data_IF_319549320320
#
_entry.id   IF_319549320320
#
_cell.length_a   1.000
_cell.length_b   1.000
_cell.length_c   1.000
_cell.angle_alpha   90.00
_cell.angle_beta   90.00
_cell.angle_gamma   90.00
#
_symmetry.space_group_name_H-M   'P 1'
#
loop_
_entity.id
_entity.type
_entity.pdbx_description
1 polymer ?
#
# COMPACT_ATOMS: atom_id res chain seq x y z
N UNK A 1 13.53 8.80 27.98
CA UNK A 1 14.43 7.47 28.09
C UNK A 1 15.06 7.41 26.90
N UNK A 2 16.45 7.56 26.65
CA UNK A 2 17.54 7.44 26.06
C UNK A 2 18.54 6.11 26.23
N UNK A 3 18.54 4.60 25.23
CA UNK A 3 19.09 4.19 26.78
C UNK A 3 20.73 4.36 25.65
N UNK A 4 21.65 4.98 26.51
CA UNK A 4 22.73 4.80 26.72
C UNK A 4 23.15 3.49 26.29
N UNK A 5 24.33 3.57 25.10
CA UNK A 5 25.07 2.57 24.59
C UNK A 5 26.15 2.13 25.80
N UNK A 6 25.22 0.97 26.19
CA UNK A 6 26.72 -0.02 26.94
C UNK A 6 28.02 0.27 26.07
N UNK A 7 29.27 1.02 26.55
CA UNK A 7 30.45 0.35 26.99
C UNK A 7 30.10 -1.30 26.72
N UNK A 8 30.90 -1.74 26.06
CA UNK A 8 31.36 -3.50 26.19
C UNK A 8 32.53 -3.47 27.22
N UNK A 9 31.98 -4.04 28.45
CA UNK A 9 33.06 -3.92 29.38
C UNK A 9 33.74 -4.91 28.98
N UNK A 10 35.77 -4.76 29.04
CA UNK A 10 36.20 -5.77 28.45
C UNK A 10 36.41 -7.01 29.75
N UNK A 11 35.65 -7.47 30.55
CA UNK A 11 35.72 -8.10 32.25
C UNK A 11 34.97 -9.04 31.61
N UNK A 12 34.31 -9.85 30.48
CA UNK A 12 34.05 -11.71 30.17
C UNK A 12 35.02 -12.64 30.25
N UNK A 13 36.21 -12.36 30.05
CA UNK A 13 37.35 -13.15 29.59
C UNK A 13 38.39 -13.69 30.81
N UNK A 14 37.35 -13.65 32.25
CA UNK A 14 38.29 -14.05 33.41
C UNK A 14 37.66 -14.70 33.81
N UNK A 15 36.34 -15.22 33.86
CA UNK A 15 35.53 -15.85 34.46
C UNK A 15 35.07 -17.48 34.03
N UNK A 16 36.19 -17.99 33.14
CA UNK A 16 35.95 -19.53 32.69
C UNK A 16 37.22 -20.11 32.93
N UNK A 17 37.56 -20.42 33.90
CA UNK A 17 39.16 -21.23 33.90
C UNK A 17 38.81 -22.57 35.36
N UNK A 18 39.13 -23.65 34.96
CA UNK A 18 39.41 -24.51 36.27
C UNK A 18 41.10 -24.49 36.33
N UNK A 19 40.88 -24.14 37.85
CA UNK A 19 42.78 -24.32 38.40
C UNK A 19 42.78 -25.39 38.34
N UNK A 20 43.99 -25.93 37.28
CA UNK A 20 44.57 -26.98 37.27
C UNK A 20 46.06 -26.71 37.09
N UNK A 21 46.53 -27.15 38.54
CA UNK A 21 48.20 -27.21 39.10
C UNK A 21 48.72 -27.90 38.41
N UNK A 22 50.06 -28.05 37.65
CA UNK A 22 50.69 -28.97 37.02
C UNK A 22 51.87 -27.57 37.41
N UNK A 23 53.25 -28.64 37.73
CA UNK A 23 54.35 -28.29 37.92
C UNK A 23 55.79 -28.25 36.43
N UNK A 24 56.63 -26.69 36.57
CA UNK A 24 57.68 -27.06 35.86
C UNK A 24 57.73 -27.24 34.38
N UNK A 25 58.17 -25.86 33.57
CA UNK A 25 59.11 -25.90 32.26
C UNK A 25 58.16 -25.76 30.95
N UNK A 26 56.87 -26.48 31.21
CA UNK A 26 55.76 -26.49 30.08
C UNK A 26 55.17 -24.40 29.96
N UNK A 27 55.57 -24.13 31.38
CA UNK A 27 54.46 -22.45 31.23
C UNK A 27 54.58 -21.67 30.36
N UNK A 28 55.86 -21.62 29.77
CA UNK A 28 55.94 -20.28 28.81
C UNK A 28 55.12 -20.79 27.08
N UNK A 29 55.15 -22.04 27.14
CA UNK A 29 54.23 -22.41 25.61
C UNK A 29 52.74 -22.75 25.88
N UNK A 30 52.28 -23.21 26.96
CA UNK A 30 50.51 -22.98 27.32
C UNK A 30 50.34 -21.43 27.88
N UNK A 31 50.75 -20.48 27.91
CA UNK A 31 50.62 -19.32 28.41
C UNK A 31 49.93 -18.76 26.68
N UNK A 32 50.87 -18.53 25.29
CA UNK A 32 50.59 -18.27 24.26
C UNK A 32 49.35 -19.25 23.61
N UNK A 33 48.82 -19.94 24.20
CA UNK A 33 47.68 -20.87 23.61
C UNK A 33 46.21 -20.39 23.67
N UNK A 34 46.47 -19.24 24.99
CA UNK A 34 45.24 -19.09 25.38
C UNK A 34 44.53 -17.61 24.93
N UNK A 35 45.47 -16.95 23.94
CA UNK A 35 44.64 -15.92 23.29
C UNK A 35 44.34 -15.94 21.49
N UNK A 36 43.42 -16.94 21.37
CA UNK A 36 42.82 -16.92 19.96
C UNK A 36 42.22 -15.37 19.38
N UNK A 37 42.68 -14.61 19.10
CA UNK A 37 42.10 -14.02 18.62
C UNK A 37 40.70 -13.66 16.96
N UNK A 38 41.60 -14.85 16.50
CA UNK A 38 40.05 -15.33 15.81
C UNK A 38 39.88 -16.97 15.57
N UNK A 39 38.13 -16.42 15.21
CA UNK A 39 37.27 -17.27 15.56
C UNK A 39 36.73 -17.78 14.21
N UNK A 40 36.55 -18.71 14.18
CA UNK A 40 35.45 -19.35 12.30
C UNK A 40 33.90 -18.67 12.45
N UNK A 41 34.52 -17.76 11.49
CA UNK A 41 33.20 -16.94 11.52
C UNK A 41 32.82 -16.68 9.86
N UNK A 42 31.85 -16.61 9.58
CA UNK A 42 31.82 -16.30 8.07
C UNK A 42 31.80 -14.80 7.72
N UNK A 43 31.60 -14.25 6.77
CA UNK A 43 31.66 -12.86 6.08
C UNK A 43 30.29 -12.11 6.36
N UNK A 44 30.42 -10.91 6.71
CA UNK A 44 28.48 -10.63 6.93
C UNK A 44 27.88 -10.60 5.64
N UNK A 45 28.45 -10.46 4.32
CA UNK A 45 27.47 -10.92 3.27
C UNK A 45 27.44 -11.96 3.16
N UNK A 46 28.11 -12.74 3.34
CA UNK A 46 27.66 -14.11 2.92
C UNK A 46 26.27 -14.65 2.78
N UNK A 47 25.70 -15.14 2.78
CA UNK A 47 24.36 -16.15 2.86
C UNK A 47 24.47 -17.09 3.38
N UNK A 48 25.54 -17.27 4.36
CA UNK A 48 25.25 -18.33 5.56
C UNK A 48 25.30 -17.34 6.65
N UNK A 49 25.75 -16.64 6.91
CA UNK A 49 25.73 -14.78 8.08
C UNK A 49 25.05 -15.34 8.89
N UNK A 50 23.78 -15.11 7.92
CA UNK A 50 22.53 -15.00 8.67
C UNK A 50 22.26 -13.22 9.04
N UNK A 51 23.21 -12.76 8.65
CA UNK A 51 23.21 -11.11 8.72
C UNK A 51 21.91 -10.52 8.07
N UNK A 52 21.01 -9.48 8.74
CA UNK A 52 20.00 -8.73 8.71
C UNK A 52 20.14 -7.36 8.48
N UNK A 53 20.72 -6.82 9.44
CA UNK A 53 20.28 -5.28 10.09
C UNK A 53 21.38 -4.32 8.54
N UNK A 54 20.31 -4.32 7.80
CA UNK A 54 20.80 -3.40 6.43
C UNK A 54 20.66 -1.96 7.04
N UNK A 55 20.21 -1.42 7.93
CA UNK A 55 19.60 -0.05 8.75
C UNK A 55 20.95 1.12 7.86
N UNK A 56 22.26 0.62 7.53
CA UNK A 56 22.92 1.86 7.41
C UNK A 56 23.10 2.05 5.86
N UNK A 57 22.69 1.10 5.02
CA UNK A 57 22.62 1.21 3.86
C UNK A 57 21.05 2.27 3.35
N UNK A 58 20.11 2.07 4.18
CA UNK A 58 19.03 2.65 4.30
C UNK A 58 19.39 4.16 4.20
N UNK A 59 19.92 4.47 5.27
CA UNK A 59 20.55 5.36 5.54
C UNK A 59 21.48 6.20 4.65
N UNK A 60 22.54 5.82 4.10
CA UNK A 60 23.32 5.76 2.68
C UNK A 60 22.53 6.10 1.96
N UNK A 61 21.41 5.27 1.08
CA UNK A 61 20.40 5.74 0.08
C UNK A 61 19.65 7.08 0.39
N UNK A 62 18.84 7.36 1.26
CA UNK A 62 18.51 8.58 1.62
C UNK A 62 19.27 9.82 1.64
N UNK A 63 20.77 9.63 2.00
CA UNK A 63 21.82 10.84 2.28
C UNK A 63 22.41 10.89 0.33
N UNK A 64 22.48 9.95 -0.50
CA UNK A 64 22.72 9.64 -1.54
C UNK A 64 21.30 10.63 -2.29
N UNK A 65 20.51 10.14 -2.39
CA UNK A 65 19.14 10.98 -3.00
C UNK A 65 18.78 12.16 -2.57
N UNK A 66 18.93 12.65 -1.15
CA UNK A 66 19.26 13.70 -1.00
C UNK A 66 20.44 14.83 -1.89
N UNK A 67 21.27 14.34 -1.40
CA UNK A 67 22.70 15.19 -2.41
C UNK A 67 22.61 14.89 -3.47
N UNK A 68 22.16 14.21 -4.07
CA UNK A 68 21.75 14.52 -6.06
C UNK A 68 20.64 15.25 -6.29
N UNK A 69 19.94 15.42 -5.56
CA UNK A 69 18.85 16.00 -5.98
C UNK A 69 18.97 17.43 -5.51
N UNK A 70 19.31 17.57 -4.39
CA UNK A 70 19.17 19.12 -3.61
C UNK A 70 19.49 20.59 -4.14
N UNK A 71 20.62 20.10 -5.50
CA UNK A 71 20.68 21.16 -6.31
C UNK A 71 19.71 21.70 -7.02
N UNK A 72 18.73 20.65 -7.69
CA UNK A 72 17.96 20.73 -8.37
C UNK A 72 16.57 21.29 -8.08
N UNK A 73 16.27 21.02 -6.94
CA UNK A 73 15.48 21.33 -5.75
C UNK A 73 15.52 22.68 -5.22
N UNK A 74 16.83 22.70 -4.98
CA UNK A 74 17.28 24.33 -4.77
C UNK A 74 17.23 25.49 -5.99
N UNK A 75 17.59 25.23 -6.88
CA UNK A 75 17.55 25.54 -8.58
C UNK A 75 16.13 25.90 -8.60
N UNK A 76 15.06 24.88 -8.96
CA UNK A 76 14.22 25.09 -9.26
C UNK A 76 13.01 25.73 -7.88
N UNK A 77 13.41 25.87 -6.88
CA UNK A 77 12.92 26.64 -5.86
C UNK A 77 13.28 27.99 -6.13
N UNK A 78 14.32 28.32 -6.52
CA UNK A 78 15.06 29.98 -6.82
C UNK A 78 14.52 30.31 -8.10
N UNK A 79 14.60 29.21 -8.93
CA UNK A 79 14.05 30.24 -10.43
C UNK A 79 12.73 30.29 -10.32
N UNK A 80 11.84 29.55 -9.99
CA UNK A 80 10.50 29.36 -10.36
C UNK A 80 9.78 29.76 -8.34
N UNK A 81 10.55 29.96 -7.69
CA UNK A 81 9.96 30.51 -6.22
C UNK A 81 8.89 29.48 -5.86
N UNK A 82 7.08 29.52 -5.22
CA UNK A 82 6.52 28.78 -4.92
C UNK A 82 5.73 29.34 -5.76
N UNK A 83 5.29 28.37 -6.81
CA UNK A 83 4.46 29.70 -7.75
C UNK A 83 2.99 28.66 -7.81
N UNK A 84 2.41 27.97 -6.43
CA UNK A 84 1.32 27.27 -6.23
C UNK A 84 0.62 27.71 -5.19
N UNK A 85 -0.02 29.17 -5.48
CA UNK A 85 -0.88 30.03 -4.60
C UNK A 85 -2.42 28.92 -4.35
N UNK A 86 -2.28 27.84 -3.09
CA UNK A 86 -3.32 28.06 -2.18
C UNK A 86 -4.87 28.20 -2.58
N UNK A 87 -4.57 29.57 -2.49
CA UNK A 87 -5.96 30.38 -2.12
C UNK A 87 -6.40 30.91 -3.33
N UNK A 88 -5.47 30.86 -4.87
CA UNK A 88 -5.71 31.33 -6.31
C UNK A 88 -6.50 29.92 -6.63
N UNK A 89 -6.27 28.85 -6.23
CA UNK A 89 -6.52 27.33 -7.02
C UNK A 89 -7.33 27.15 -6.42
N UNK A 90 -8.25 27.16 -5.27
CA UNK A 90 -9.50 27.10 -4.44
C UNK A 90 -10.06 28.09 -5.27
N UNK A 91 -9.62 29.49 -5.00
CA UNK A 91 -10.77 30.53 -5.78
C UNK A 91 -10.83 30.15 -7.63
N UNK A 92 -10.44 29.32 -8.22
CA UNK A 92 -10.28 29.22 -9.52
C UNK A 92 -11.58 28.05 -9.83
N UNK A 93 -11.32 27.28 -8.76
CA UNK A 93 -12.39 26.08 -8.18
C UNK A 93 -13.90 26.71 -7.90
N UNK A 94 -13.74 27.55 -7.34
CA UNK A 94 -15.30 28.11 -6.28
C UNK A 94 -15.54 28.68 -7.90
N UNK A 95 -14.44 29.11 -9.33
CA UNK A 95 -15.49 30.32 -9.75
C UNK A 95 -15.88 29.61 -11.46
N UNK A 96 -15.37 28.62 -11.67
CA UNK A 96 -16.26 27.58 -12.43
C UNK A 96 -15.58 25.79 -11.83
N UNK A 97 -17.04 25.60 -11.26
CA UNK A 97 -16.51 23.94 -10.85
C UNK A 97 -16.06 22.93 -11.68
N UNK A 98 -17.01 23.45 -12.82
CA UNK A 98 -17.59 22.35 -13.99
C UNK A 98 -16.19 22.29 -14.71
N UNK A 99 -14.93 23.36 -14.60
CA UNK A 99 -13.50 23.14 -15.21
C UNK A 99 -12.91 22.35 -14.64
N UNK A 100 -13.29 21.83 -13.21
CA UNK A 100 -12.72 20.66 -12.38
C UNK A 100 -13.24 19.57 -12.39
N UNK A 101 -13.74 18.78 -13.66
CA UNK A 101 -14.07 17.71 -13.12
C UNK A 101 -13.61 16.79 -12.28
N UNK A 102 -13.00 16.37 -12.32
CA UNK A 102 -11.81 15.71 -10.45
C UNK A 102 -12.75 15.71 -9.42
N UNK A 103 -12.20 17.31 -9.76
CA UNK A 103 -12.53 17.59 -7.78
C UNK A 103 -14.15 17.69 -7.61
N UNK A 104 -15.00 17.42 -8.51
CA UNK A 104 -16.28 17.56 -8.94
C UNK A 104 -16.69 15.93 -7.96
N UNK A 105 -16.27 15.44 -8.78
CA UNK A 105 -16.35 13.60 -8.89
C UNK A 105 -15.92 13.14 -7.61
N UNK A 106 -14.73 13.67 -7.02
CA UNK A 106 -14.96 13.64 -5.47
C UNK A 106 -15.51 14.22 -4.13
N UNK A 107 -16.13 15.31 -4.50
CA UNK A 107 -17.68 15.77 -3.50
C UNK A 107 -18.50 15.24 -4.34
N UNK A 108 -18.93 14.74 -5.13
CA UNK A 108 -19.84 13.79 -5.42
C UNK A 108 -20.23 12.29 -4.31
N UNK A 109 -18.64 11.88 -4.19
CA UNK A 109 -18.22 10.68 -3.91
C UNK A 109 -18.93 10.50 -2.01
N UNK A 110 -19.06 11.79 -2.09
CA UNK A 110 -19.77 11.32 -0.13
C UNK A 110 -21.27 11.33 -0.44
N UNK A 111 -22.17 11.44 -1.89
CA UNK A 111 -23.44 10.89 -2.10
C UNK A 111 -23.72 9.62 -1.28
N UNK A 112 -22.69 8.65 -2.37
CA UNK A 112 -22.97 7.42 -1.81
C UNK A 112 -22.14 6.72 -0.34
N UNK A 113 -21.20 7.50 0.32
CA UNK A 113 -21.42 7.16 1.47
C UNK A 113 -22.57 7.67 2.56
N UNK A 114 -23.16 8.76 2.20
CA UNK A 114 -24.50 9.11 2.85
C UNK A 114 -25.37 7.92 2.84
N UNK A 115 -25.51 7.22 1.21
CA UNK A 115 -26.34 6.37 1.09
C UNK A 115 -26.42 5.18 1.83
N UNK A 116 -24.87 4.87 1.70
CA UNK A 116 -24.43 3.84 2.53
C UNK A 116 -25.05 3.77 3.80
N UNK A 117 -24.96 5.09 4.93
CA UNK A 117 -25.05 5.43 5.76
C UNK A 117 -26.37 5.31 6.27
N UNK A 118 -27.29 6.07 5.23
CA UNK A 118 -28.81 6.05 5.59
C UNK A 118 -29.22 4.47 5.48
N UNK A 119 -29.01 3.87 4.63
CA UNK A 119 -29.67 2.18 4.44
C UNK A 119 -29.33 1.36 5.77
N UNK A 120 -27.82 1.46 6.55
CA UNK A 120 -27.69 1.19 7.58
C UNK A 120 -28.47 1.80 8.61
N UNK A 121 -28.57 2.75 8.96
CA UNK A 121 -29.47 3.07 9.66
C UNK A 121 -30.91 2.89 9.62
N UNK A 122 -31.22 2.54 8.53
CA UNK A 122 -32.80 2.00 8.74
C UNK A 122 -32.75 0.89 8.52
N UNK A 123 -32.17 -0.03 8.29
CA UNK A 123 -31.68 -1.38 9.04
C UNK A 123 -31.41 -1.46 10.61
N UNK A 124 -31.05 -0.73 11.17
CA UNK A 124 -31.14 -0.64 12.40
C UNK A 124 -31.90 -0.89 13.64
N UNK A 125 -32.93 -0.03 12.90
CA UNK A 125 -33.74 0.57 13.34
C UNK A 125 -34.86 -0.59 12.84
N UNK A 126 -35.30 -1.96 12.15
CA UNK A 126 -36.05 -2.50 11.33
C UNK A 126 -36.79 -1.68 10.56
N UNK A 127 -36.72 -0.74 9.87
CA UNK A 127 -37.33 -0.07 8.74
C UNK A 127 -37.44 -0.73 7.89
N UNK A 128 -36.24 -1.03 7.11
CA UNK A 128 -36.35 -1.89 6.31
C UNK A 128 -36.29 -3.77 6.32
N UNK A 129 -36.22 -4.37 5.49
CA UNK A 129 -36.15 -5.99 5.10
C UNK A 129 -34.96 -6.02 4.97
N UNK A 130 -33.86 -6.95 5.47
CA UNK A 130 -32.61 -7.43 4.91
C UNK A 130 -32.04 -7.48 3.74
N UNK A 131 -33.18 -8.09 3.01
CA UNK A 131 -33.25 -8.58 1.59
C UNK A 131 -33.19 -7.00 0.72
N UNK A 132 -34.24 -6.26 1.14
CA UNK A 132 -34.29 -4.79 0.42
C UNK A 132 -33.01 -3.96 0.89
N UNK A 133 -32.41 -3.92 2.28
CA UNK A 133 -31.44 -3.54 2.84
C UNK A 133 -29.80 -4.14 1.79
N UNK A 134 -29.73 -5.70 1.48
CA UNK A 134 -28.50 -6.15 0.65
C UNK A 134 -28.61 -5.42 -0.52
N UNK A 135 -30.32 -5.48 -1.40
CA UNK A 135 -30.24 -4.58 -2.57
C UNK A 135 -29.62 -3.56 -2.58
N UNK A 136 -30.40 -2.34 -1.76
CA UNK A 136 -30.30 -1.38 -1.99
C UNK A 136 -28.42 -0.89 -1.94
N UNK A 137 -27.70 -1.63 -0.51
CA UNK A 137 -26.30 -1.85 -0.64
C UNK A 137 -25.51 -2.63 -1.93
N UNK A 138 -26.16 -3.20 -2.63
CA UNK A 138 -25.53 -3.91 -3.85
C UNK A 138 -25.86 -2.63 -5.09
N UNK A 139 -26.92 -2.18 -5.23
CA UNK A 139 -27.18 -1.10 -6.26
C UNK A 139 -26.13 0.28 -5.73
N UNK A 140 -25.59 0.75 -4.94
CA UNK A 140 -25.21 1.31 -4.03
C UNK A 140 -23.73 1.31 -4.69
N UNK A 141 -23.00 0.03 -4.40
CA UNK A 141 -21.85 -0.47 -4.32
C UNK A 141 -21.80 -0.86 -5.74
N UNK A 142 -22.23 -0.91 -6.58
CA UNK A 142 -22.32 -0.79 -8.29
C UNK A 142 -22.17 0.42 -8.81
N UNK A 143 -23.03 1.22 -8.64
CA UNK A 143 -23.19 3.00 -9.13
C UNK A 143 -21.58 3.56 -8.74
N UNK A 144 -21.07 3.52 -7.21
CA UNK A 144 -19.74 3.66 -6.76
C UNK A 144 -18.40 3.00 -7.92
N UNK A 145 -18.94 2.12 -8.53
CA UNK A 145 -18.00 1.70 -9.23
C UNK A 145 -17.81 2.27 -11.02
N UNK A 146 -19.37 1.93 -11.61
CA UNK A 146 -19.84 2.58 -12.54
C UNK A 146 -19.92 4.19 -12.89
N UNK A 147 -20.24 4.60 -12.38
CA UNK A 147 -20.43 6.37 -11.99
C UNK A 147 -19.33 6.79 -12.64
N UNK A 148 -17.85 6.55 -11.89
CA UNK A 148 -16.84 7.41 -12.26
C UNK A 148 -16.52 7.05 -13.12
N UNK A 149 -16.51 6.05 -14.10
CA UNK A 149 -16.19 5.39 -15.29
C UNK A 149 -16.80 6.14 -16.74
N UNK A 150 -18.48 6.28 -16.56
CA UNK A 150 -19.46 6.75 -17.39
C UNK A 150 -18.88 8.16 -17.19
N UNK A 151 -18.37 8.87 -16.07
CA UNK A 151 -17.94 10.12 -16.13
C UNK A 151 -16.63 10.66 -16.48
N UNK A 152 -15.52 9.78 -16.19
CA UNK A 152 -14.01 9.94 -17.64
C UNK A 152 -14.29 9.73 -18.64
N UNK A 153 -15.16 8.60 -18.91
CA UNK A 153 -15.30 8.37 -20.21
C UNK A 153 -16.22 9.32 -21.16
N UNK A 154 -17.10 10.32 -20.49
CA UNK A 154 -18.20 10.77 -21.39
C UNK A 154 -17.68 12.16 -21.21
N UNK A 155 -16.85 13.02 -19.88
CA UNK A 155 -16.31 14.32 -19.90
C UNK A 155 -15.16 14.51 -20.41
N UNK A 156 -14.54 15.29 -21.70
CA UNK A 156 -13.52 15.46 -22.43
C UNK A 156 -12.54 15.81 -21.41
N UNK A 157 -13.15 17.17 -20.72
CA UNK A 157 -12.25 17.60 -20.28
C UNK A 157 -11.48 17.12 -19.01
N UNK A 158 -11.43 16.03 -18.57
CA UNK A 158 -11.18 15.24 -17.73
C UNK A 158 -9.27 14.73 -18.03
N UNK A 159 -8.85 15.36 -17.48
CA UNK A 159 -6.84 14.66 -17.47
C UNK A 159 -6.84 13.57 -17.16
N UNK A 160 -5.53 12.54 -17.53
CA UNK A 160 -5.96 11.02 -17.49
C UNK A 160 -5.71 11.04 -15.97
N UNK A 161 -4.62 11.93 -15.31
CA UNK A 161 -4.00 11.69 -13.80
C UNK A 161 -5.34 12.23 -13.22
N UNK A 162 -6.09 13.10 -13.36
CA UNK A 162 -7.47 13.32 -12.79
C UNK A 162 -8.05 12.05 -12.41
N UNK A 163 -8.43 11.54 -13.88
CA UNK A 163 -9.16 10.03 -13.72
C UNK A 163 -8.82 8.75 -13.48
N UNK A 164 -6.89 8.81 -13.50
CA UNK A 164 -6.80 8.52 -11.85
C UNK A 164 -7.32 8.65 -10.62
N UNK A 165 -6.92 9.24 -10.38
CA UNK A 165 -6.89 10.01 -9.08
C UNK A 165 -8.85 9.79 -8.32
N UNK A 166 -9.59 10.07 -9.39
CA UNK A 166 -10.60 9.86 -9.20
C UNK A 166 -11.08 8.43 -9.03
N UNK A 167 -10.89 7.74 -9.96
CA UNK A 167 -11.10 5.58 -9.87
C UNK A 167 -10.73 5.48 -8.52
N UNK A 168 -9.59 5.93 -7.94
CA UNK A 168 -8.90 5.85 -7.22
C UNK A 168 -9.54 5.78 -5.82
N UNK A 169 -9.71 6.79 -5.72
CA UNK A 169 -10.70 6.80 -4.37
C UNK A 169 -11.80 6.64 -4.42
N UNK A 170 -12.75 6.42 -5.81
CA UNK A 170 -14.00 5.72 -5.93
C UNK A 170 -13.76 4.15 -5.65
N UNK A 171 -12.74 3.56 -5.93
CA UNK A 171 -12.43 1.81 -5.74
C UNK A 171 -12.16 2.01 -3.89
N UNK A 172 -11.52 3.29 -3.19
CA UNK A 172 -10.93 3.04 -2.12
C UNK A 172 -12.50 3.19 -1.57
N UNK A 173 -13.21 3.94 -1.75
CA UNK A 173 -15.11 4.08 -1.33
C UNK A 173 -15.46 2.99 -1.28
N UNK A 174 -15.36 2.11 -2.42
CA UNK A 174 -16.41 0.92 -3.04
C UNK A 174 -15.55 -0.17 -1.69
N UNK A 175 -14.68 -0.29 -1.79
CA UNK A 175 -13.96 -1.33 -0.78
C UNK A 175 -14.17 -0.94 0.88
N UNK A 176 -14.30 -0.03 1.44
CA UNK A 176 -14.63 0.87 2.44
C UNK A 176 -16.14 0.53 2.84
N UNK A 177 -17.06 0.89 1.74
CA UNK A 177 -18.39 0.83 2.17
C UNK A 177 -18.92 -0.61 2.04
N UNK A 178 -17.93 -1.25 1.27
CA UNK A 178 -18.73 -2.90 0.76
C UNK A 178 -17.95 -3.70 2.61
N UNK A 179 -16.47 -2.73 3.41
CA UNK A 179 -16.31 -3.23 4.46
C UNK A 179 -17.45 -3.02 5.90
N UNK A 180 -17.78 -1.66 5.84
CA UNK A 180 -18.89 -1.36 6.37
C UNK A 180 -19.99 -1.40 6.37
N UNK A 181 -20.69 -2.26 5.28
CA UNK A 181 -21.83 -3.10 5.37
C UNK A 181 -21.95 -3.98 5.94
N UNK A 182 -20.70 -5.08 5.76
CA UNK A 182 -20.42 -6.30 6.39
C UNK A 182 -20.12 -6.58 7.46
N UNK A 183 -19.49 -5.61 8.00
CA UNK A 183 -19.27 -5.83 8.98
C UNK A 183 -20.30 -5.52 10.11
N UNK A 184 -21.20 -3.92 9.93
CA UNK A 184 -22.21 -3.81 10.30
C UNK A 184 -23.52 -4.81 10.38
N UNK A 185 -23.42 -5.66 9.52
CA UNK A 185 -24.72 -6.69 9.31
C UNK A 185 -24.19 -7.99 10.44
N UNK A 186 -22.87 -8.53 10.27
CA UNK A 186 -22.27 -9.30 11.35
C UNK A 186 -22.54 -8.78 12.84
N UNK A 187 -22.43 -7.67 13.09
CA UNK A 187 -23.14 -7.03 14.36
C UNK A 187 -24.58 -6.92 14.36
N UNK A 188 -25.06 -6.98 13.46
CA UNK A 188 -27.03 -6.70 13.68
C UNK A 188 -26.95 -8.25 14.04
N UNK A 189 -26.36 -9.51 13.60
CA UNK A 189 -26.89 -11.04 13.50
C UNK A 189 -26.49 -11.18 14.96
N UNK A 190 -25.07 -10.97 15.14
CA UNK A 190 -24.50 -11.05 16.77
C UNK A 190 -25.54 -10.59 17.39
N UNK A 191 -26.54 -9.40 17.98
CA UNK A 191 -27.77 -8.55 18.41
C UNK A 191 -28.79 -9.23 18.19
N UNK A 192 -28.98 -10.06 16.67
CA UNK A 192 -29.96 -10.85 17.15
C UNK A 192 -30.17 -11.70 17.64
N UNK A 193 -29.38 -13.36 17.32
CA UNK A 193 -28.39 -13.99 17.81
C UNK A 193 -28.27 -14.05 20.06
N UNK A 194 -27.97 -12.99 20.19
CA UNK A 194 -27.93 -12.36 21.66
C UNK A 194 -29.46 -11.89 22.19
N UNK A 195 -30.43 -11.72 21.72
CA UNK A 195 -31.77 -11.62 21.98
C UNK A 195 -31.98 -13.08 21.95
N UNK A 196 -32.13 -13.56 20.94
CA UNK A 196 -33.57 -14.79 20.89
C UNK A 196 -32.87 -16.11 21.85
N UNK A 197 -31.42 -15.87 21.77
CA UNK A 197 -31.03 -16.44 23.74
C UNK A 197 -31.47 -16.03 25.03
N UNK A 198 -31.26 -14.38 24.78
CA UNK A 198 -31.93 -14.15 25.94
C UNK A 198 -33.34 -14.65 26.38
N UNK A 199 -34.16 -14.58 25.24
CA UNK A 199 -35.67 -14.91 25.13
C UNK A 199 -35.88 -16.60 25.38
N UNK A 200 -34.58 -17.49 25.27
CA UNK A 200 -34.94 -18.36 25.48
C UNK A 200 -34.27 -18.80 26.68
N UNK A 201 -33.80 -18.14 27.22
CA UNK A 201 -32.85 -18.07 29.03
C UNK A 201 -33.60 -17.22 29.90
N UNK A 202 -34.20 -17.68 30.59
CA UNK A 202 -35.55 -16.84 31.92
C UNK A 202 -34.25 -16.16 33.11
N UNK A 203 -33.17 -16.52 32.71
CA UNK A 203 -31.91 -15.98 33.94
C UNK A 203 -31.65 -14.24 33.40
N UNK A 204 -31.34 -13.61 34.39
CA UNK A 204 -31.37 -12.46 34.47
C UNK A 204 -29.77 -12.16 34.48
N UNK A 205 -29.41 -11.48 33.02
CA UNK A 205 -27.58 -11.24 32.90
C UNK A 205 -26.77 -9.89 33.80
N UNK A 206 -26.12 -10.63 34.90
CA UNK A 206 -25.28 -9.76 35.23
C UNK A 206 -24.52 -8.75 34.77
N UNK A 207 -24.67 -7.82 35.02
CA UNK A 207 -24.10 -6.28 33.96
C UNK A 207 -22.61 -6.45 34.58
N UNK A 208 -21.66 -7.25 33.45
CA UNK A 208 -20.21 -7.20 33.51
C UNK A 208 -19.66 -5.78 33.57
N UNK A 209 -19.80 -4.57 34.13
CA UNK A 209 -19.20 -3.47 33.97
C UNK A 209 -17.68 -3.62 33.38
N UNK A 210 -17.22 -3.78 32.35
CA UNK A 210 -15.93 -4.13 32.11
C UNK A 210 -15.18 -2.52 31.36
N UNK A 211 -14.71 -2.02 32.50
CA UNK A 211 -13.34 -1.22 32.79
C UNK A 211 -13.49 -0.24 32.26
N UNK A 212 -13.61 1.11 32.37
CA UNK A 212 -13.25 2.62 32.22
C UNK A 212 -13.30 2.78 30.75
N UNK A 213 -13.48 2.47 29.52
CA UNK A 213 -13.21 2.88 28.45
C UNK A 213 -14.42 2.67 27.93
N UNK A 214 -15.09 3.89 26.94
CA UNK A 214 -16.18 4.22 26.55
C UNK A 214 -16.26 3.04 24.94
N UNK A 215 -16.64 1.98 25.06
CA UNK A 215 -16.44 1.19 24.31
C UNK A 215 -17.48 1.08 23.63
N UNK A 216 -17.33 1.20 22.04
CA UNK A 216 -18.74 1.67 21.00
C UNK A 216 -19.01 0.07 20.97
N UNK A 217 -20.47 0.31 21.28
CA UNK A 217 -21.63 -1.55 20.59
C UNK A 217 -22.79 -0.73 19.56
N UNK A 218 -22.94 -2.00 18.62
CA UNK A 218 -23.79 -1.48 17.59
C UNK A 218 -25.37 -1.43 18.61
N UNK A 219 -26.00 -0.03 18.43
CA UNK A 219 -26.01 0.29 17.02
C UNK A 219 -25.33 2.08 17.43
N UNK A 220 -24.75 2.30 18.51
CA UNK A 220 -24.22 3.53 18.68
C UNK A 220 -23.39 3.70 18.11
N UNK A 221 -22.56 3.42 16.95
CA UNK A 221 -21.74 3.48 16.02
C UNK A 221 -22.08 4.14 14.56
N UNK A 222 -23.20 4.19 14.60
CA UNK A 222 -24.10 4.72 13.45
C UNK A 222 -24.71 5.78 13.33
N UNK A 223 -22.49 6.90 13.85
CA UNK A 223 -23.09 8.54 13.93
C UNK A 223 -22.04 8.80 12.37
N UNK A 224 -22.48 9.96 11.98
CA UNK A 224 -21.97 11.15 11.27
C UNK A 224 -20.29 10.80 11.25
N UNK A 225 -20.03 11.08 12.33
CA UNK A 225 -18.71 11.30 12.79
C UNK A 225 -18.21 9.46 12.68
N UNK A 226 -18.32 8.91 13.20
CA UNK A 226 -17.60 7.34 12.89
C UNK A 226 -17.48 7.05 11.75
N UNK A 227 -18.28 7.39 10.59
CA UNK A 227 -18.11 6.66 8.72
C UNK A 227 -17.49 7.71 8.95
N UNK A 228 -17.50 9.27 8.30
CA UNK A 228 -16.35 10.05 8.09
C UNK A 228 -15.41 9.50 8.75
N UNK A 229 -15.03 9.34 10.15
CA UNK A 229 -13.66 9.06 10.18
C UNK A 229 -13.19 7.75 9.53
N UNK A 230 -13.95 6.59 9.50
CA UNK A 230 -13.80 5.57 8.69
C UNK A 230 -13.24 5.70 7.32
N UNK A 231 -13.68 6.99 6.91
CA UNK A 231 -13.71 7.46 5.05
C UNK A 231 -12.19 7.84 5.16
N UNK A 232 -11.87 8.38 5.95
CA UNK A 232 -10.08 8.95 6.19
C UNK A 232 -9.43 8.22 6.62
N UNK A 233 -10.11 7.31 7.46
CA UNK A 233 -8.42 6.79 7.91
C UNK A 233 -7.73 5.98 7.16
N UNK A 234 -6.48 5.49 6.85
CA UNK A 234 -5.79 4.51 5.76
C UNK A 234 -6.08 3.22 6.00
N UNK A 235 -6.93 2.62 6.30
CA UNK A 235 -7.21 1.52 6.39
C UNK A 235 -8.93 1.08 5.12
N UNK A 236 -8.91 -0.31 5.20
CA UNK A 236 -9.92 -1.04 4.12
C UNK A 236 -11.07 -1.22 5.20
N UNK A 237 -10.72 -2.03 6.23
CA UNK A 237 -11.37 -2.86 6.64
C UNK A 237 -12.26 -1.57 7.62
N UNK A 238 -13.66 -2.18 7.90
CA UNK A 238 -14.17 -1.77 9.15
C UNK A 238 -14.45 -1.86 10.54
N UNK A 239 -14.19 -1.69 11.45
CA UNK A 239 -14.23 -2.09 12.58
C UNK A 239 -14.74 -1.05 13.59
N UNK A 240 -15.14 -1.19 14.60
CA UNK A 240 -16.36 -0.44 15.14
C UNK A 240 -15.10 0.51 16.29
N UNK A 241 -14.30 -0.15 16.98
CA UNK A 241 -13.36 0.46 17.38
C UNK A 241 -11.54 0.43 17.57
N UNK A 242 -11.53 1.62 16.17
CA UNK A 242 -10.40 1.64 15.66
C UNK A 242 -9.40 2.17 17.12
N UNK A 243 -7.68 1.37 17.31
CA UNK A 243 -6.90 1.88 17.99
C UNK A 243 -6.25 3.32 18.09
N UNK A 244 -6.48 3.55 18.80
CA UNK A 244 -5.96 5.73 18.92
C UNK A 244 -4.60 5.77 19.37
N UNK A 245 -4.15 6.82 18.43
CA UNK A 245 -2.83 7.51 19.35
C UNK A 245 -3.14 8.54 19.93
N UNK A 246 -2.36 8.42 21.71
CA UNK A 246 -2.98 9.41 22.43
C UNK A 246 -2.68 10.63 21.98
N UNK A 247 -1.76 11.27 21.11
CA UNK A 247 -1.70 12.56 20.50
C UNK A 247 -1.04 12.62 19.31
N UNK A 248 -1.46 13.76 18.63
CA UNK A 248 -0.42 13.96 17.47
C UNK A 248 1.16 13.94 17.57
N UNK A 249 1.72 13.62 16.95
CA UNK A 249 3.11 13.85 17.47
C UNK A 249 3.84 15.17 15.70
N UNK A 250 3.63 16.04 16.28
CA UNK A 250 3.65 17.42 15.61
C UNK A 250 5.63 17.37 14.58
N UNK A 251 6.70 17.10 15.21
CA UNK A 251 7.25 16.74 14.86
C UNK A 251 7.94 15.26 13.85
N UNK A 252 6.89 14.25 14.01
CA UNK A 252 6.83 13.19 13.40
C UNK A 252 6.05 13.40 12.15
N UNK A 253 4.90 14.67 12.35
CA UNK A 253 4.22 15.07 11.25
C UNK A 253 5.05 16.07 9.70
N UNK A 254 5.59 16.83 10.61
CA UNK A 254 6.52 17.85 9.48
C UNK A 254 7.22 16.89 8.76
N UNK A 255 8.28 16.11 9.59
CA UNK A 255 9.08 15.01 8.78
C UNK A 255 8.34 13.99 7.97
N UNK A 256 6.77 13.79 8.13
CA UNK A 256 6.70 13.00 6.83
C UNK A 256 5.99 14.10 6.09
N UNK A 257 5.56 14.59 6.15
CA UNK A 257 5.30 15.96 5.03
C UNK A 257 6.26 16.39 4.18
N UNK A 258 7.65 16.63 4.82
CA UNK A 258 8.72 16.90 4.34
C UNK A 258 8.96 15.63 3.06
N UNK A 259 9.27 14.05 3.70
CA UNK A 259 9.27 13.38 2.67
C UNK A 259 8.21 13.34 1.59
N UNK A 260 7.33 13.40 2.11
CA UNK A 260 6.30 13.40 0.68
C UNK A 260 6.24 14.18 -0.34
N UNK A 261 6.80 16.04 0.16
CA UNK A 261 7.32 16.47 -1.06
C UNK A 261 8.45 16.50 -1.60
N UNK A 262 9.22 15.59 -1.18
CA UNK A 262 10.70 15.31 -1.17
C UNK A 262 10.28 14.09 -2.26
N UNK A 263 9.89 13.41 -1.63
CA UNK A 263 9.34 12.12 -2.77
C UNK A 263 8.80 12.21 -3.87
N UNK A 264 7.88 13.54 -3.69
CA UNK A 264 6.41 13.43 -4.81
C UNK A 264 7.59 14.65 -6.45
N UNK A 265 8.42 15.45 -5.62
CA UNK A 265 9.62 16.29 -6.35
C UNK A 265 10.67 15.30 -7.30
N UNK A 266 10.90 14.23 -6.59
CA UNK A 266 11.99 13.70 -6.97
C UNK A 266 10.99 12.49 -8.06
N UNK A 267 10.12 12.44 -8.16
CA UNK A 267 9.62 11.46 -8.98
C UNK A 267 9.11 11.85 -10.31
N UNK A 268 8.82 13.11 -9.71
CA UNK A 268 8.64 14.35 -11.28
C UNK A 268 9.67 14.75 -11.79
N UNK A 269 11.10 14.94 -11.01
CA UNK A 269 12.49 15.01 -11.50
C UNK A 269 12.62 13.79 -12.33
N UNK A 270 12.69 12.56 -11.65
CA UNK A 270 12.70 11.27 -12.69
C UNK A 270 12.03 11.38 -13.96
N UNK A 271 10.73 11.66 -14.38
CA UNK A 271 9.84 11.39 -15.17
C UNK A 271 10.86 12.66 -15.88
N UNK A 272 10.98 13.38 -15.70
CA UNK A 272 11.10 14.91 -16.71
C UNK A 272 12.37 15.23 -17.18
N UNK A 273 13.56 14.87 -16.18
CA UNK A 273 15.14 14.87 -16.81
C UNK A 273 15.48 13.59 -17.21
N UNK A 274 15.99 13.68 -18.15
CA UNK A 274 17.61 12.38 -18.62
C UNK A 274 17.04 11.11 -18.62
N UNK A 275 15.79 10.68 -18.87
CA UNK A 275 16.26 9.12 -19.45
C UNK A 275 14.74 8.86 -19.98
N UNK A 276 13.37 8.73 -19.61
CA UNK A 276 12.06 8.77 -19.75
C UNK A 276 11.42 9.14 -20.95
N UNK A 277 11.17 10.65 -21.06
CA UNK A 277 10.32 11.45 -22.05
C UNK A 277 11.38 11.45 -23.10
N UNK A 278 12.83 11.51 -23.66
CA UNK A 278 13.53 11.74 -24.79
C UNK A 278 13.45 10.09 -25.42
N UNK A 279 13.84 8.73 -24.38
CA UNK A 279 13.70 7.80 -25.07
C UNK A 279 12.63 7.13 -25.46
N UNK A 280 11.40 8.03 -24.97
CA UNK A 280 9.80 7.34 -25.17
C UNK A 280 9.31 8.46 -26.83
N UNK A 281 10.10 9.52 -26.93
CA UNK A 281 9.89 9.94 -28.03
C UNK A 281 10.61 9.47 -29.35
N UNK A 282 11.85 8.61 -28.88
CA UNK A 282 12.27 7.91 -29.88
C UNK A 282 12.21 6.60 -30.31
N UNK A 283 10.94 6.08 -29.79
CA UNK A 283 10.46 4.97 -29.90
C UNK A 283 9.36 4.84 -30.86
N UNK A 284 8.67 6.31 -31.83
CA UNK A 284 7.89 6.06 -32.70
C UNK A 284 8.28 6.00 -33.68
N UNK A 285 9.04 5.02 -34.25
CA UNK A 285 9.24 4.70 -35.34
C UNK A 285 9.22 3.29 -35.31
N UNK A 286 7.57 3.17 -36.15
CA UNK A 286 6.22 1.89 -36.16
C UNK A 286 6.74 0.74 -36.84
N UNK A 287 8.69 0.59 -37.39
CA UNK A 287 8.57 -0.59 -37.71
C UNK A 287 9.93 -1.54 -36.22
N UNK A 288 9.71 -2.07 -35.37
CA UNK A 288 10.67 -2.80 -34.49
C UNK A 288 10.27 -4.17 -34.43
N UNK A 289 11.51 -4.64 -35.24
CA UNK A 289 12.22 -6.41 -34.57
C UNK A 289 11.48 -6.20 -32.56
N UNK A 290 11.41 -7.26 -32.63
CA UNK A 290 11.41 -8.32 -31.27
C UNK A 290 12.48 -7.76 -30.79
N UNK A 291 13.74 -8.06 -30.78
CA UNK A 291 14.79 -7.48 -30.51
C UNK A 291 15.09 -6.86 -29.70
N UNK A 292 14.71 -5.45 -30.97
CA UNK A 292 15.10 -3.64 -30.07
C UNK A 292 13.90 -3.50 -29.39
N UNK A 293 13.00 -4.40 -29.40
CA UNK A 293 11.46 -3.73 -28.26
C UNK A 293 11.62 -3.98 -27.16
N UNK A 294 12.18 -5.46 -26.79
CA UNK A 294 13.12 -6.19 -25.91
C UNK A 294 13.87 -5.50 -24.92
N UNK A 295 15.38 -5.14 -25.95
CA UNK A 295 16.05 -3.83 -25.77
C UNK A 295 15.62 -2.76 -25.34
N UNK A 296 15.01 -2.14 -25.34
CA UNK A 296 13.93 -0.59 -25.06
C UNK A 296 13.44 -0.92 -24.21
N UNK A 297 12.78 -2.06 -23.83
CA UNK A 297 12.07 -2.68 -22.78
C UNK A 297 13.03 -2.52 -20.98
N UNK A 298 13.94 -3.24 -21.69
CA UNK A 298 14.73 -3.31 -20.66
C UNK A 298 15.59 -1.99 -20.20
N UNK A 299 15.89 -1.04 -20.90
CA UNK A 299 16.28 0.13 -21.09
C UNK A 299 15.75 0.97 -20.11
N UNK A 300 13.90 1.07 -20.32
CA UNK A 300 12.93 1.64 -19.50
C UNK A 300 12.63 0.60 -18.05
N UNK A 301 12.53 -0.11 -17.92
CA UNK A 301 12.51 -1.10 -16.62
C UNK A 301 13.25 -0.41 -15.68
N UNK A 302 14.37 0.15 -15.68
CA UNK A 302 15.21 0.40 -14.28
C UNK A 302 14.70 1.52 -13.65
N UNK A 303 14.80 2.50 -14.56
CA UNK A 303 14.09 3.83 -14.47
C UNK A 303 12.39 3.59 -13.93
N UNK A 304 11.97 3.05 -14.43
CA UNK A 304 10.53 2.41 -14.04
C UNK A 304 10.27 2.13 -13.06
N UNK A 305 11.55 1.10 -12.58
CA UNK A 305 11.39 0.38 -11.38
C UNK A 305 11.53 1.50 -10.19
N UNK A 306 12.72 2.24 -10.63
CA UNK A 306 12.78 3.27 -9.54
C UNK A 306 11.70 4.21 -9.39
N UNK A 307 10.76 4.67 -9.86
CA UNK A 307 9.76 5.23 -9.54
C UNK A 307 8.72 4.62 -9.05
N UNK A 308 8.72 3.58 -9.25
CA UNK A 308 7.56 2.62 -8.71
C UNK A 308 7.65 2.47 -7.25
N UNK A 309 9.47 2.18 -6.63
CA UNK A 309 9.69 2.29 -5.43
C UNK A 309 9.77 3.53 -4.48
N UNK A 310 10.00 4.59 -4.84
CA UNK A 310 10.20 6.13 -4.59
C UNK A 310 8.49 6.22 -4.51
N UNK A 311 7.37 5.56 -5.36
CA UNK A 311 5.95 6.33 -5.37
C UNK A 311 5.68 5.31 -3.70
N UNK A 312 6.58 3.91 -3.95
CA UNK A 312 5.57 2.59 -2.75
C UNK A 312 6.05 3.78 -1.34
N UNK A 313 6.93 4.21 -1.62
CA UNK A 313 7.70 4.59 -0.20
C UNK A 313 7.06 6.15 0.25
N UNK A 314 6.97 7.06 -0.85
CA UNK A 314 5.83 8.24 -0.75
C UNK A 314 4.86 7.85 -0.41
N UNK A 315 3.70 7.36 -1.48
CA UNK A 315 2.26 6.69 -0.64
C UNK A 315 2.05 5.81 0.99
N UNK A 316 3.32 4.86 0.99
CA UNK A 316 2.52 3.51 1.48
C UNK A 316 2.98 4.10 2.68
N UNK A 317 4.75 4.34 3.34
CA UNK A 317 4.75 5.06 4.28
C UNK A 317 4.76 6.33 4.53
N UNK A 318 4.72 7.34 3.86
CA UNK A 318 4.62 8.71 4.14
C UNK A 318 3.57 9.55 4.06
N UNK A 319 2.72 8.83 3.24
CA UNK A 319 1.33 9.64 2.98
C UNK A 319 0.24 9.43 4.13
N UNK A 320 0.66 7.65 3.76
CA UNK A 320 -0.16 6.93 5.07
C UNK A 320 0.13 7.38 6.46
N UNK A 321 1.32 7.40 7.03
CA UNK A 321 1.55 7.77 8.15
C UNK A 321 0.86 9.06 8.56
N UNK A 322 1.50 9.86 7.35
CA UNK A 322 0.91 11.02 7.83
C UNK A 322 -0.60 11.55 8.11
N UNK A 323 -1.66 10.85 7.43
CA UNK A 323 -3.06 10.48 7.22
C UNK A 323 -3.26 9.65 8.63
N UNK A 324 -2.67 8.68 9.20
CA UNK A 324 -3.02 8.06 10.03
C UNK A 324 -2.52 8.95 11.26
N UNK A 325 -1.48 9.58 11.11
CA UNK A 325 -1.06 10.54 12.20
C UNK A 325 -1.91 11.67 12.54
N UNK A 326 -2.60 12.51 11.92
CA UNK A 326 -3.77 13.72 11.57
C UNK A 326 -4.71 13.18 12.08
N UNK A 327 -5.60 11.93 11.79
CA UNK A 327 -6.42 11.11 12.22
C UNK A 327 -6.05 10.57 13.64
N UNK A 328 -5.26 10.25 14.07
CA UNK A 328 -4.77 10.02 15.83
C UNK A 328 -4.84 8.30 15.41
N UNK A 329 -4.91 7.64 14.00
CA UNK A 329 -4.98 6.53 13.96
C UNK A 329 -3.85 5.22 14.45
N UNK A 330 -4.05 4.22 15.38
CA UNK A 330 -2.84 4.06 15.98
C UNK A 330 -2.36 2.17 15.38
N UNK A 331 -3.11 2.16 14.18
CA UNK A 331 -2.36 0.54 13.37
C UNK A 331 -1.83 1.22 12.29
N UNK A 332 -0.18 1.21 12.43
CA UNK A 332 0.22 1.89 11.10
C UNK A 332 1.20 0.80 10.57
N UNK A 333 0.45 -0.29 10.46
CA UNK A 333 1.28 -1.88 9.75
C UNK A 333 0.71 -1.93 7.96
N UNK A 334 1.12 -1.28 7.36
CA UNK A 334 0.54 -0.42 5.95
C UNK A 334 1.33 -1.48 4.61
N UNK A 335 2.50 -2.06 5.61
CA UNK A 335 3.49 -2.65 5.12
C UNK A 335 3.88 -3.74 5.60
N UNK A 336 4.42 -4.96 5.27
CA UNK A 336 5.82 -5.59 5.98
C UNK A 336 7.27 -5.93 5.28
N UNK A 337 8.19 -6.73 5.26
CA UNK A 337 9.26 -6.64 4.75
C UNK A 337 9.13 -7.23 3.58
N UNK A 338 8.37 -6.86 2.68
CA UNK A 338 7.97 -7.42 1.04
C UNK A 338 9.16 -7.42 0.28
N UNK A 339 10.32 -6.71 0.80
CA UNK A 339 11.68 -6.65 -0.48
C UNK A 339 12.18 -8.36 0.31
N UNK A 340 12.41 -8.79 1.05
CA UNK A 340 12.42 -10.24 1.80
C UNK A 340 11.79 -11.52 1.15
N UNK A 341 11.04 -11.51 0.05
CA UNK A 341 10.22 -12.10 -0.31
C UNK A 341 10.78 -12.99 -1.19
N UNK A 342 11.11 -14.65 0.03
CA UNK A 342 11.69 -15.32 -0.95
C UNK A 342 9.97 -16.22 -1.95
N UNK A 343 9.21 -15.62 -1.83
CA UNK A 343 7.97 -16.40 -2.78
C UNK A 343 7.20 -15.39 -3.34
N UNK A 344 6.81 -15.22 -4.52
CA UNK A 344 5.85 -14.28 -4.73
C UNK A 344 4.24 -13.85 -4.03
N UNK A 345 4.00 -15.55 -3.75
CA UNK A 345 2.37 -15.05 -2.69
C UNK A 345 3.14 -14.47 -1.34
N UNK A 346 4.47 -14.59 -0.70
CA UNK A 346 4.86 -13.50 0.55
C UNK A 346 4.72 -12.04 -0.13
N UNK A 347 5.47 -12.16 -1.37
CA UNK A 347 5.16 -10.57 -1.54
C UNK A 347 4.15 -10.08 -1.63
N UNK A 348 2.87 -10.75 -2.21
CA UNK A 348 1.65 -10.20 -2.39
C UNK A 348 0.82 -9.82 -0.93
N UNK A 349 0.98 -10.55 -0.06
CA UNK A 349 0.63 -10.77 0.84
C UNK A 349 1.48 -9.45 2.14
N UNK A 350 2.11 -9.60 1.76
CA UNK A 350 3.17 -8.02 2.80
C UNK A 350 3.16 -6.75 2.18
N UNK A 351 2.96 -6.72 0.69
CA UNK A 351 3.23 -5.39 0.05
C UNK A 351 2.29 -4.01 0.50
N UNK A 352 1.26 -4.77 0.76
CA UNK A 352 -0.01 -3.80 0.67
C UNK A 352 -0.67 -4.36 1.50
N UNK A 353 -1.04 -4.09 3.21
CA UNK A 353 -1.49 -5.01 4.01
C UNK A 353 -3.29 -4.75 3.89
N UNK A 354 -3.08 -3.02 4.03
CA UNK A 354 -4.74 -2.59 4.04
C UNK A 354 -5.49 -3.45 3.04
N UNK A 355 -5.16 -3.48 1.85
CA UNK A 355 -5.75 -4.55 0.44
C UNK A 355 -5.62 -6.16 0.98
N UNK A 356 -4.48 -6.51 1.01
CA UNK A 356 -4.63 -7.84 1.51
C UNK A 356 -5.43 -8.22 2.61
N UNK A 357 -5.48 -7.92 3.65
CA UNK A 357 -6.75 -7.59 4.79
C UNK A 357 -8.33 -7.36 4.76
N UNK A 358 -8.27 -6.68 3.54
CA UNK A 358 -9.43 -6.79 2.90
C UNK A 358 -9.83 -7.77 2.22
N UNK A 359 -8.89 -8.06 1.40
CA UNK A 359 -9.40 -9.63 0.44
C UNK A 359 -9.44 -10.98 0.98
N UNK A 360 -8.70 -10.74 2.21
CA UNK A 360 -8.82 -12.02 2.50
C UNK A 360 -9.77 -12.23 3.91
N UNK A 361 -10.49 -10.84 4.78
CA UNK A 361 -11.57 -10.94 5.21
C UNK A 361 -12.65 -10.87 4.72
N UNK A 362 -13.15 -10.29 3.89
CA UNK A 362 -14.31 -9.66 3.15
C UNK A 362 -14.16 -10.40 1.56
N UNK A 363 -13.56 -11.66 1.16
CA UNK A 363 -13.23 -11.82 -0.20
C UNK A 363 -13.48 -13.60 0.21
N UNK A 364 -12.28 -13.58 0.57
CA UNK A 364 -11.44 -15.22 0.67
C UNK A 364 -12.15 -16.08 1.68
N UNK A 365 -11.75 -15.42 2.67
CA UNK A 365 -12.35 -16.66 3.97
C UNK A 365 -13.99 -16.68 3.65
N UNK A 366 -14.65 -15.45 3.42
CA UNK A 366 -16.07 -15.98 3.18
C UNK A 366 -16.18 -16.98 1.70
N UNK A 367 -15.98 -17.05 1.03
CA UNK A 367 -15.34 -17.84 -0.21
C UNK A 367 -14.88 -19.10 0.74
N UNK A 368 -13.99 -19.34 1.20
CA UNK A 368 -13.80 -20.94 1.80
C UNK A 368 -15.12 -21.36 3.06
N UNK A 369 -15.70 -20.85 3.31
CA UNK A 369 -16.47 -20.56 4.14
C UNK A 369 -17.63 -21.50 3.55
N UNK A 370 -17.83 -21.20 2.49
CA UNK A 370 -19.03 -21.59 1.27
C UNK A 370 -18.53 -22.81 0.58
N UNK A 371 -17.41 -23.42 1.04
CA UNK A 371 -16.94 -24.63 0.57
C UNK A 371 -16.19 -24.66 -0.90
N UNK A 372 -15.39 -23.48 -1.64
CA UNK A 372 -14.43 -23.18 -2.36
C UNK A 372 -13.04 -23.58 -2.14
N UNK A 373 -12.74 -24.21 -3.03
CA UNK A 373 -11.11 -24.93 -3.02
C UNK A 373 -10.14 -23.49 -2.56
N UNK A 374 -9.38 -23.83 -1.97
CA UNK A 374 -8.00 -22.65 -1.99
C UNK A 374 -7.22 -22.09 -3.16
N UNK A 375 -7.51 -23.13 -3.91
CA UNK A 375 -6.89 -22.56 -5.25
C UNK A 375 -7.64 -21.48 -5.73
N UNK A 376 -8.66 -22.06 -6.37
CA UNK A 376 -9.78 -21.51 -6.47
C UNK A 376 -9.79 -19.72 -6.13
N UNK A 377 -9.78 -19.88 -5.06
CA UNK A 377 -10.17 -19.21 -4.10
C UNK A 377 -9.04 -17.64 -3.85
N UNK A 378 -8.06 -18.06 -4.16
CA UNK A 378 -6.73 -17.09 -4.37
C UNK A 378 -6.86 -17.01 -5.79
N UNK A 379 -7.40 -17.66 -6.79
CA UNK A 379 -7.54 -17.18 -8.67
C UNK A 379 -7.91 -16.34 -8.43
N UNK A 380 -9.44 -16.57 -7.89
CA UNK A 380 -10.25 -15.52 -7.71
C UNK A 380 -10.02 -14.26 -7.39
N UNK A 381 -9.17 -14.26 -6.08
CA UNK A 381 -8.63 -12.67 -5.83
C UNK A 381 -7.64 -11.66 -6.33
N UNK A 382 -6.50 -12.92 -7.39
CA UNK A 382 -5.83 -12.67 -8.47
C UNK A 382 -7.01 -12.21 -9.68
N UNK A 383 -7.95 -12.55 -9.80
CA UNK A 383 -8.63 -11.91 -11.01
C UNK A 383 -9.35 -10.74 -10.50
N UNK A 384 -9.96 -10.72 -9.58
CA UNK A 384 -10.35 -9.34 -8.85
C UNK A 384 -9.63 -8.27 -8.64
N UNK A 385 -8.32 -8.47 -8.55
CA UNK A 385 -7.30 -7.73 -8.13
C UNK A 385 -6.99 -7.06 -9.71
N UNK A 386 -6.79 -7.87 -10.64
CA UNK A 386 -6.58 -7.84 -12.18
C UNK A 386 -7.45 -6.83 -12.99
N UNK A 387 -8.74 -7.08 -12.58
CA UNK A 387 -9.36 -6.05 -12.70
C UNK A 387 -9.89 -4.95 -12.07
N UNK A 388 -9.24 -4.42 -11.04
CA UNK A 388 -8.80 -3.17 -10.69
C UNK A 388 -7.32 -2.71 -10.97
N UNK A 389 -6.54 -3.28 -11.24
CA UNK A 389 -5.14 -2.59 -12.01
C UNK A 389 -5.87 -2.49 -13.45
N UNK A 390 -6.60 -3.06 -14.49
CA UNK A 390 -6.84 -2.69 -15.17
C UNK A 390 -8.17 -1.20 -15.65
N UNK A 391 -8.84 -1.95 -14.68
CA UNK A 391 -9.87 -0.83 -14.44
C UNK A 391 -8.90 0.81 -14.26
N UNK A 392 -7.99 0.25 -13.46
CA UNK A 392 -7.39 1.82 -13.08
C UNK A 392 -6.63 2.51 -13.87
N UNK A 393 -5.82 1.90 -14.91
CA UNK A 393 -4.87 2.15 -15.50
C UNK A 393 -5.61 2.71 -17.52
N UNK A 394 -6.48 2.09 -17.45
CA UNK A 394 -7.39 1.67 -19.01
C UNK A 394 -8.29 2.91 -19.61
N UNK A 395 -9.23 2.66 -17.98
CA UNK A 395 -10.17 3.70 -18.11
C UNK A 395 -9.71 5.61 -18.29
N UNK A 396 -8.63 5.74 -17.36
CA UNK A 396 -8.10 7.45 -17.68
C UNK A 396 -7.51 7.53 -19.17
N UNK A 397 -6.73 6.40 -19.35
CA UNK A 397 -6.02 6.78 -20.86
C UNK A 397 -7.11 6.40 -22.21
N UNK A 398 -8.26 5.91 -21.71
CA UNK A 398 -8.98 5.36 -22.76
C UNK A 398 -8.70 4.24 -23.71
N UNK A 399 -7.88 3.24 -22.99
CA UNK A 399 -6.84 2.33 -23.54
C UNK A 399 -7.36 1.05 -23.26
N UNK A 400 -7.91 0.12 -24.26
CA UNK A 400 -8.68 -1.34 -23.57
C UNK A 400 -7.81 -2.60 -24.08
N UNK A 401 -6.18 -2.63 -23.74
CA UNK A 401 -5.96 -3.12 -24.40
C UNK A 401 -5.04 -5.03 -23.43
N UNK A 402 -5.63 -4.81 -21.93
CA UNK A 402 -5.92 -5.92 -21.64
C UNK A 402 -4.43 -6.63 -20.81
N UNK A 403 -3.51 -5.50 -21.11
CA UNK A 403 -2.16 -6.15 -20.99
C UNK A 403 -1.78 -5.69 -18.98
N UNK A 404 -2.50 -4.91 -18.52
CA UNK A 404 -2.34 -4.88 -17.35
C UNK A 404 -3.08 -6.07 -16.71
N UNK A 405 -4.12 -6.23 -16.84
CA UNK A 405 -4.83 -7.87 -16.63
C UNK A 405 -4.22 -8.88 -17.28
N UNK A 406 -3.63 -9.35 -17.98
CA UNK A 406 -2.87 -10.07 -18.58
C UNK A 406 -1.33 -10.67 -17.61
N UNK A 407 -0.76 -9.37 -17.05
CA UNK A 407 0.14 -9.24 -16.60
C UNK A 407 0.04 -9.83 -15.31
N UNK A 408 -1.25 -9.18 -14.76
CA UNK A 408 -1.48 -9.72 -13.09
C UNK A 408 -1.77 -10.99 -13.50
N UNK A 409 -2.34 -11.64 -14.36
CA UNK A 409 -2.55 -13.64 -14.99
C UNK A 409 -1.47 -13.73 -14.66
N UNK A 410 -0.90 -13.75 -15.63
CA UNK A 410 0.59 -14.19 -15.38
C UNK A 410 1.55 -14.59 -14.45
N UNK A 411 1.07 -13.49 -13.04
CA UNK A 411 1.76 -13.89 -11.84
C UNK A 411 1.03 -15.21 -11.18
N UNK A 412 0.21 -15.75 -11.69
CA UNK A 412 -0.54 -16.80 -11.08
C UNK A 412 0.13 -18.08 -10.97
N UNK A 413 0.77 -18.60 -12.20
CA UNK A 413 1.97 -19.38 -12.63
C UNK A 413 3.43 -19.23 -12.25
N UNK A 414 3.37 -17.91 -12.55
CA UNK A 414 5.09 -18.04 -11.73
C UNK A 414 5.43 -17.67 -10.55
N UNK A 415 4.08 -17.63 -9.74
CA UNK A 415 4.15 -17.91 -8.53
C UNK A 415 4.25 -19.39 -7.67
N UNK A 416 3.47 -20.40 -8.78
CA UNK A 416 3.55 -21.32 -8.60
C UNK A 416 4.71 -22.13 -8.97
N UNK A 417 5.85 -21.54 -9.97
CA UNK A 417 7.00 -21.93 -10.38
C UNK A 417 8.07 -21.30 -9.36
N UNK A 418 7.94 -19.96 -9.18
CA UNK A 418 8.66 -19.83 -8.14
C UNK A 418 8.84 -20.08 -6.56
N UNK A 419 7.43 -20.38 -6.06
CA UNK A 419 7.82 -21.63 -5.05
C UNK A 419 7.71 -23.00 -5.07
N UNK A 420 7.77 -23.61 -6.43
CA UNK A 420 8.01 -24.76 -6.77
C UNK A 420 9.51 -24.94 -6.91
N UNK A 421 10.11 -24.14 -7.65
CA UNK A 421 12.02 -24.38 -8.09
C UNK A 421 13.16 -23.73 -7.35
N UNK A 422 12.75 -22.22 -6.69
CA UNK A 422 13.31 -21.51 -6.05
C UNK A 422 13.11 -21.51 -4.91
N UNK A 423 14.25 -21.36 -3.76
CA UNK A 423 14.34 -21.10 -2.69
C UNK A 423 15.09 -19.99 -1.89
N UNK A 424 15.17 -19.83 -0.80
CA UNK A 424 16.07 -19.02 -0.55
C UNK A 424 16.21 -17.80 -1.05
N UNK A 425 17.77 -17.14 -1.16
CA UNK A 425 17.96 -15.86 -2.08
C UNK A 425 17.77 -15.95 -3.59
N UNK A 426 17.70 -16.90 -4.07
CA UNK A 426 17.51 -17.36 -5.21
C UNK A 426 15.50 -17.29 -5.88
N UNK A 427 15.23 -17.47 -4.84
CA UNK A 427 13.70 -17.17 -4.63
C UNK A 427 13.44 -15.13 -4.46
N UNK A 428 14.36 -15.20 -3.47
CA UNK A 428 13.85 -13.53 -3.92
C UNK A 428 14.49 -12.80 -4.45
N UNK A 429 15.67 -13.24 -5.76
CA UNK A 429 15.91 -12.53 -6.82
C UNK A 429 14.89 -12.52 -8.09
N UNK A 430 14.14 -13.87 -8.21
CA UNK A 430 13.52 -14.06 -8.97
C UNK A 430 11.71 -13.30 -8.73
N UNK A 431 11.02 -12.99 -7.14
CA UNK A 431 10.93 -12.02 -6.94
C UNK A 431 10.94 -10.53 -7.65
N UNK A 432 12.61 -9.94 -7.63
CA UNK A 432 13.41 -8.74 -7.81
C UNK A 432 12.46 -8.69 -8.95
N UNK A 433 13.34 -9.82 -9.72
CA UNK A 433 13.11 -9.90 -11.26
C UNK A 433 11.53 -9.46 -11.65
N UNK A 434 11.00 -10.40 -11.36
CA UNK A 434 9.20 -10.19 -11.51
C UNK A 434 8.88 -8.64 -10.94
N UNK A 435 9.37 -7.83 -10.11
CA UNK A 435 8.71 -6.35 -9.57
C UNK A 435 9.84 -5.12 -10.76
N UNK A 436 10.79 -5.91 -11.72
CA UNK A 436 11.24 -4.92 -12.77
C UNK A 436 10.68 -5.08 -13.94
N UNK A 437 10.69 -6.88 -14.44
CA UNK A 437 9.96 -6.41 -15.37
C UNK A 437 8.90 -6.63 -15.83
N UNK A 438 7.74 -7.46 -14.78
CA UNK A 438 6.59 -8.13 -14.63
C UNK A 438 5.29 -6.87 -14.59
N UNK A 439 4.50 -6.43 -13.54
CA UNK A 439 3.21 -5.50 -13.91
C UNK A 439 4.03 -4.27 -14.09
N UNK A 440 4.60 -3.78 -13.65
CA UNK A 440 4.97 -2.13 -13.75
C UNK A 440 5.25 -1.84 -15.70
N UNK A 441 6.00 -3.10 -16.08
CA UNK A 441 5.88 -2.49 -17.41
C UNK A 441 5.01 -2.82 -18.34
N UNK A 442 3.92 -3.78 -17.94
CA UNK A 442 2.82 -3.18 -18.50
C UNK A 442 2.06 -2.16 -18.10
N UNK A 443 2.43 -1.25 -17.25
CA UNK A 443 1.61 0.21 -16.89
C UNK A 443 2.43 1.16 -17.82
N UNK A 444 3.46 0.92 -17.99
CA UNK A 444 4.69 1.64 -18.66
C UNK A 444 4.27 1.50 -20.58
N UNK A 445 3.89 0.44 -20.62
CA UNK A 445 3.17 0.33 -21.90
C UNK A 445 2.14 1.01 -22.48
N UNK A 446 1.33 0.96 -21.30
CA UNK A 446 -0.17 2.18 -21.57
C UNK A 446 0.41 3.54 -21.48
N UNK A 447 1.56 3.67 -20.77
CA UNK A 447 1.80 5.09 -20.87
C UNK A 447 2.65 5.53 -21.79
N UNK A 448 3.32 4.71 -22.50
CA UNK A 448 4.22 4.87 -23.52
C UNK A 448 3.25 4.96 -24.76
N UNK A 449 2.27 4.14 -24.80
CA UNK A 449 1.35 4.15 -25.98
C UNK A 449 0.40 5.69 -26.02
N UNK A 450 -0.02 5.80 -24.76
CA UNK A 450 -0.51 7.23 -24.19
C UNK A 450 0.16 8.30 -25.11
N UNK A 451 1.39 8.02 -24.60
CA UNK A 451 2.32 9.29 -25.15
C UNK A 451 2.78 9.57 -26.50
N UNK A 452 2.71 8.43 -27.54
CA UNK A 452 2.88 8.42 -28.80
C UNK A 452 2.00 8.91 -29.45
N UNK A 453 0.70 8.16 -29.17
CA UNK A 453 -0.55 8.78 -29.78
C UNK A 453 -0.59 10.36 -29.92
N UNK A 454 -0.60 10.77 -28.58
CA UNK A 454 -1.08 12.08 -28.31
C UNK A 454 0.10 13.47 -28.64
N UNK A 455 1.64 13.08 -28.52
CA UNK A 455 2.34 13.52 -28.77
C UNK A 455 3.18 13.37 -29.81
N UNK A 456 3.24 11.73 -30.34
CA UNK A 456 4.20 11.29 -31.51
C UNK A 456 3.64 11.61 -32.84
N UNK A 457 2.94 12.70 -33.22
CA UNK A 457 2.67 13.23 -34.63
C UNK A 457 2.81 14.67 -34.61
N UNK A 458 4.11 15.07 -34.04
CA UNK A 458 4.11 16.30 -34.57
C UNK A 458 5.89 16.37 -35.57
N UNK A 459 5.93 15.80 -36.64
CA UNK A 459 7.06 15.61 -37.31
C UNK A 459 6.03 16.03 -38.81
#
# INVERSE_FOLDING_TARGET
SVPIYSHYPFTYLLSTFPLLSVHSDSAKLTFVMLFFCHVMQESLLSSASGYSNYRGILNWCVVMLVLSNARLFLENLIKYGILVDPIQVVSLFLKDPYSWPAACLMIVSNVFVIATFYTERRLAVGKISESTGLMLHGLNLTAILVFPVVMVLCVTSLTPVGGVLSLGIYTILFMKMYSYKDTNRWCREIRLAKVKRLTRSNSCPSVTRLSGKTHVSYPGNLTYRDIYYFVFIPTLCYELNFPRSPRIRKRFLLRRLFEMVRGHAHSHTLTTTDTLTPTLQNISSLEMDFSRMVERLLKLAVPNHLIWLIFFYWFFHSSMNFVAELMQFGDREFYRDWWNSETVTYFWSNWNIPVHKWCLRHFYKPMLRKGVNKFMAQTAVFLASAFFHEYLVSIPLRMFRLWAFSGMMAQVPLAWFVGRFLNGNYGNAAVWMSLIIGQPVAVLMYVHDYYVIHYGTSE
#
